data_IF_833684868795
#
_entry.id   IF_833684868795
#
_cell.length_a   1.000
_cell.length_b   1.000
_cell.length_c   1.000
_cell.angle_alpha   90.00
_cell.angle_beta   90.00
_cell.angle_gamma   90.00
#
_symmetry.space_group_name_H-M   'P 1'
#
loop_
_entity.id
_entity.type
_entity.pdbx_description
1 polymer ?
#
# COMPACT_ATOMS: atom_id res chain seq x y z
N UNK A 1 8.25 15.70 8.70
CA UNK A 1 7.93 14.29 8.66
C UNK A 1 8.82 13.08 8.90
N UNK A 2 8.86 12.82 9.89
CA UNK A 2 9.62 11.03 10.15
C UNK A 2 8.58 10.06 9.08
N UNK A 3 9.32 10.27 7.96
CA UNK A 3 9.27 8.09 7.64
C UNK A 3 9.01 7.59 8.82
N UNK A 4 7.78 6.68 9.04
CA UNK A 4 7.82 5.83 10.29
C UNK A 4 9.09 5.04 10.37
N UNK A 5 9.66 5.25 11.73
CA UNK A 5 10.65 4.75 12.51
C UNK A 5 9.80 2.73 12.93
N UNK A 6 10.83 2.48 11.70
CA UNK A 6 9.49 0.53 12.40
C UNK A 6 9.62 -0.01 10.99
N UNK A 7 9.70 -1.28 10.98
CA UNK A 7 8.79 -1.91 9.64
C UNK A 7 8.06 -1.99 9.59
N UNK A 8 7.35 -1.41 8.39
CA UNK A 8 6.40 -1.25 7.77
C UNK A 8 5.51 -2.62 7.44
N UNK A 9 4.57 -2.51 8.38
CA UNK A 9 3.26 -4.10 8.31
C UNK A 9 2.14 -3.18 7.60
N UNK A 10 1.86 -4.76 6.79
CA UNK A 10 0.67 -4.35 5.84
C UNK A 10 -0.81 -4.08 6.55
N UNK A 11 -0.65 -3.99 7.56
CA UNK A 11 -2.00 -2.87 8.53
C UNK A 11 -1.38 -1.42 8.24
N UNK A 12 -0.10 -0.80 8.55
CA UNK A 12 0.37 0.06 8.49
C UNK A 12 0.07 0.75 7.17
N UNK A 13 0.29 0.35 6.36
CA UNK A 13 -0.09 0.56 4.48
C UNK A 13 -1.54 0.89 3.96
N UNK A 14 -2.27 -0.35 4.53
CA UNK A 14 -3.71 -0.04 4.45
C UNK A 14 -4.09 1.29 5.23
N UNK A 15 -4.21 1.49 6.35
CA UNK A 15 -4.56 2.50 7.45
C UNK A 15 -3.78 3.99 6.47
N UNK A 16 -2.79 3.92 6.18
CA UNK A 16 -1.91 5.01 5.17
C UNK A 16 -2.93 5.05 4.04
N UNK A 17 -3.63 4.34 3.39
CA UNK A 17 -3.82 4.09 1.84
C UNK A 17 -5.48 4.72 2.17
N UNK A 18 -6.22 4.35 3.12
CA UNK A 18 -7.34 4.90 3.97
C UNK A 18 -7.53 6.26 4.24
N UNK A 19 -5.93 6.75 4.94
CA UNK A 19 -5.88 8.25 4.90
C UNK A 19 -5.94 8.96 4.18
N UNK A 20 -5.60 8.54 2.59
CA UNK A 20 -5.03 9.05 1.64
C UNK A 20 -6.39 9.22 0.95
N UNK A 21 -7.68 8.62 1.61
CA UNK A 21 -9.19 8.92 0.75
C UNK A 21 -8.80 7.52 -0.39
N UNK A 22 -8.02 6.43 -0.60
CA UNK A 22 -8.25 5.34 -1.59
C UNK A 22 -9.16 4.29 -0.93
N UNK A 23 -10.43 3.96 -1.69
CA UNK A 23 -10.69 3.13 -1.18
C UNK A 23 -10.25 1.27 -1.38
N UNK A 24 -9.52 1.32 -0.17
CA UNK A 24 -8.96 0.03 -0.61
C UNK A 24 -10.00 -0.79 0.02
N UNK A 25 -10.61 -2.27 -0.37
CA UNK A 25 -11.00 -3.41 0.25
C UNK A 25 -10.09 -4.52 0.73
N UNK A 26 -9.95 -4.85 2.02
CA UNK A 26 -9.04 -5.34 2.88
C UNK A 26 -9.21 -6.66 2.76
N UNK A 27 -10.33 -7.12 2.52
CA UNK A 27 -10.81 -8.51 2.11
C UNK A 27 -10.70 -8.87 0.57
N UNK A 28 -10.82 -8.19 -0.32
CA UNK A 28 -10.53 -8.33 -1.49
C UNK A 28 -8.70 -8.14 -2.05
N UNK A 29 -8.42 -7.65 -1.12
CA UNK A 29 -6.80 -7.35 -1.15
C UNK A 29 -5.76 -8.69 -1.29
N UNK A 30 -5.27 -9.10 -2.61
CA UNK A 30 -4.45 -10.30 -2.10
C UNK A 30 -2.77 -9.96 -2.13
N UNK A 31 -2.42 -8.45 -2.25
CA UNK A 31 -1.25 -8.29 -2.11
C UNK A 31 -1.07 -6.38 -2.31
N UNK A 32 -0.29 -5.81 -1.27
CA UNK A 32 -0.12 -4.72 -1.14
C UNK A 32 1.49 -4.38 -1.32
N UNK A 33 1.90 -3.37 -1.98
CA UNK A 33 3.69 -3.29 -2.10
C UNK A 33 4.02 -1.42 -2.33
N UNK A 34 4.32 -1.21 -1.80
CA UNK A 34 5.25 0.61 -2.09
C UNK A 34 6.44 0.38 -3.11
N UNK A 35 6.78 0.60 -3.96
CA UNK A 35 8.17 0.76 -4.77
C UNK A 35 9.08 2.42 -4.49
N UNK A 36 9.96 2.51 -3.93
CA UNK A 36 10.72 3.69 -4.13
C UNK A 36 12.09 3.72 -5.18
N UNK A 37 11.58 4.43 -5.67
CA UNK A 37 12.90 4.59 -7.06
C UNK A 37 13.68 5.87 -6.16
N UNK A 38 14.90 5.34 -5.56
CA UNK A 38 15.55 6.77 -5.24
C UNK A 38 16.15 7.39 -6.29
N UNK A 39 17.03 6.81 -7.62
CA UNK A 39 17.32 8.01 -8.73
C UNK A 39 16.03 9.12 -9.07
N UNK A 40 14.46 8.58 -9.09
CA UNK A 40 13.77 9.42 -9.69
C UNK A 40 13.03 10.29 -8.24
N UNK A 41 13.86 10.08 -7.14
CA UNK A 41 12.72 10.36 -5.88
C UNK A 41 11.74 10.91 -5.91
N UNK A 42 10.81 9.40 -6.70
CA UNK A 42 9.69 8.79 -6.82
C UNK A 42 8.84 7.51 -6.02
N UNK A 43 7.83 7.63 -5.55
CA UNK A 43 7.63 6.52 -4.98
C UNK A 43 5.89 6.24 -5.35
N UNK A 44 5.46 4.71 -5.63
CA UNK A 44 4.43 4.19 -5.98
C UNK A 44 4.10 2.97 -5.45
N UNK A 45 2.55 2.76 -5.22
CA UNK A 45 1.38 2.26 -4.35
C UNK A 45 1.29 1.18 -5.64
N UNK A 46 1.14 0.02 -5.35
CA UNK A 46 0.95 -1.50 -6.40
C UNK A 46 -0.47 -1.96 -5.14
N UNK A 47 -1.77 -1.82 -6.03
CA UNK A 47 -2.95 -3.44 -5.19
C UNK A 47 -2.93 -4.22 -6.32
N UNK A 48 -3.26 -5.25 -5.82
CA UNK A 48 -3.48 -6.59 -5.86
C UNK A 48 -4.44 -6.95 -5.76
N UNK A 49 -5.25 -6.68 -6.12
CA UNK A 49 -6.68 -7.68 -6.08
C UNK A 49 -6.76 -8.99 -6.14
N UNK A 50 -7.70 -9.92 -5.23
CA UNK A 50 -7.85 -11.41 -5.44
C UNK A 50 -8.29 -11.65 -6.91
N UNK A 51 -8.36 -12.24 -7.52
CA UNK A 51 -9.23 -12.24 -8.67
C UNK A 51 -10.47 -13.24 -8.14
N UNK A 52 -11.53 -12.42 -8.25
CA UNK A 52 -13.02 -12.87 -8.28
C UNK A 52 -12.82 -14.24 -9.41
N UNK A 53 -12.73 -15.44 -9.52
CA UNK A 53 -12.98 -15.98 -10.12
C UNK A 53 -14.45 -16.75 -10.04
N UNK A 54 -15.47 -16.34 -11.08
CA UNK A 54 -16.42 -16.58 -11.13
C UNK A 54 -16.64 -17.88 -11.63
#
# INVERSE_FOLDING_TARGET
>A
LRLMQGSLTPNDLFEMLENMGQPVKKADLKRLGIHYDFEKKTYSISLSYQKNSK
#
